data_IF_871635751065
#
_entry.id   IF_871635751065
#
_cell.length_a   1.000
_cell.length_b   1.000
_cell.length_c   1.000
_cell.angle_alpha   90.00
_cell.angle_beta   90.00
_cell.angle_gamma   90.00
#
_symmetry.space_group_name_H-M   'P 1'
#
loop_
_entity.id
_entity.type
_entity.pdbx_description
1 polymer ?
#
# COMPACT_ATOMS: atom_id res chain seq x y z
N UNK A 1 1.71 -12.34 11.27
CA UNK A 1 2.22 -11.42 12.21
C UNK A 1 1.42 -9.97 12.27
N UNK A 2 1.11 -9.93 13.43
CA UNK A 2 0.20 -8.67 13.91
C UNK A 2 1.55 -7.48 14.38
N UNK A 3 1.11 -6.22 14.01
CA UNK A 3 1.70 -5.46 14.09
C UNK A 3 1.35 -4.40 15.47
N UNK A 4 1.97 -4.59 17.01
CA UNK A 4 1.26 -4.30 18.03
C UNK A 4 0.92 -2.87 18.04
N UNK A 5 2.16 -1.86 17.68
CA UNK A 5 1.92 -0.36 17.05
C UNK A 5 0.47 0.32 16.30
N UNK A 6 0.34 -0.86 15.38
CA UNK A 6 -1.01 -0.52 14.83
C UNK A 6 -2.22 -1.49 14.98
N UNK A 7 -2.35 -2.65 16.05
CA UNK A 7 -3.57 -2.89 16.86
C UNK A 7 -4.89 -2.83 16.94
N UNK A 8 -4.71 -1.48 17.14
CA UNK A 8 -5.97 -0.59 16.67
C UNK A 8 -6.54 -0.01 15.34
N UNK A 9 -5.91 -0.96 14.39
CA UNK A 9 -6.27 -0.44 13.03
C UNK A 9 -6.70 -1.63 12.14
N UNK A 10 -6.92 -2.36 11.69
CA UNK A 10 -6.99 -3.25 9.92
C UNK A 10 -5.91 -2.95 9.39
N UNK A 11 -4.92 -4.12 9.60
CA UNK A 11 -4.14 -4.56 9.12
C UNK A 11 -3.72 -5.76 7.86
N UNK A 12 -3.04 -4.49 6.80
CA UNK A 12 -3.37 -5.33 5.41
C UNK A 12 -2.02 -5.78 4.80
N UNK A 13 -1.47 -6.56 4.72
CA UNK A 13 -0.05 -6.92 4.12
C UNK A 13 -0.12 -7.31 2.58
N UNK A 14 0.80 -6.71 2.01
CA UNK A 14 0.82 -6.96 0.82
C UNK A 14 1.75 -8.00 -0.04
N UNK A 15 1.91 -8.97 -1.16
CA UNK A 15 2.74 -9.62 -1.69
C UNK A 15 2.71 -9.97 -2.95
N UNK A 16 3.88 -9.43 -3.86
CA UNK A 16 3.74 -9.84 -5.05
C UNK A 16 4.50 -11.07 -5.75
N UNK A 17 4.34 -12.07 -6.11
CA UNK A 17 5.11 -13.00 -6.71
C UNK A 17 5.37 -13.00 -7.87
N UNK A 18 6.63 -13.72 -8.61
CA UNK A 18 7.49 -13.97 -9.84
C UNK A 18 7.21 -15.81 -9.94
N UNK A 19 6.58 -16.29 -9.72
CA UNK A 19 6.26 -18.12 -9.94
C UNK A 19 6.48 -17.85 -11.33
N UNK A 20 7.45 -18.93 -11.99
CA UNK A 20 7.25 -18.90 -13.84
C UNK A 20 6.20 -19.69 -13.78
N UNK A 21 5.43 -19.33 -14.68
CA UNK A 21 3.87 -19.49 -15.20
C UNK A 21 2.67 -18.46 -14.30
N UNK A 22 2.64 -17.85 -13.67
CA UNK A 22 1.52 -17.92 -12.76
C UNK A 22 1.75 -16.40 -11.81
N UNK A 23 2.46 -15.47 -12.48
CA UNK A 23 2.83 -13.85 -11.90
C UNK A 23 0.99 -13.90 -11.23
N UNK A 24 1.27 -13.18 -9.90
CA UNK A 24 0.06 -13.20 -8.70
C UNK A 24 0.79 -11.93 -7.98
N UNK A 25 -0.66 -11.10 -7.56
CA UNK A 25 -0.57 -10.42 -6.00
C UNK A 25 -1.65 -10.89 -5.30
N UNK A 26 -0.91 -10.57 -4.02
CA UNK A 26 -1.82 -11.28 -2.81
C UNK A 26 -1.73 -9.87 -1.87
N UNK A 27 -3.19 -9.95 -1.33
CA UNK A 27 -3.65 -9.14 -0.11
C UNK A 27 -4.08 -10.19 1.15
N UNK A 28 -3.39 -9.67 1.98
CA UNK A 28 -3.62 -10.65 3.60
C UNK A 28 -4.05 -9.56 4.79
N UNK A 29 -5.24 -9.35 4.59
CA UNK A 29 -5.96 -9.17 6.05
C UNK A 29 -5.99 -9.98 6.99
N UNK A 30 -4.88 -9.48 8.20
CA UNK A 30 -4.30 -10.25 8.97
C UNK A 30 -5.53 -9.86 9.94
N UNK A 31 -6.36 -9.16 10.18
CA UNK A 31 -7.12 -9.05 11.22
C UNK A 31 -8.69 -9.86 11.16
N UNK A 32 -8.80 -10.15 9.59
CA UNK A 32 -9.98 -10.94 9.09
C UNK A 32 -9.48 -11.96 8.99
N UNK A 33 -7.79 -12.70 8.99
CA UNK A 33 -7.53 -13.85 8.60
C UNK A 33 -8.23 -14.26 6.79
N UNK A 34 -8.21 -13.05 6.22
CA UNK A 34 -8.43 -13.13 4.55
C UNK A 34 -7.15 -13.11 3.68
N UNK A 35 -6.88 -13.89 2.81
CA UNK A 35 -6.53 -13.71 1.50
C UNK A 35 -6.70 -13.56 0.40
N UNK A 36 -6.51 -12.94 -0.54
CA UNK A 36 -6.66 -12.48 -2.21
C UNK A 36 -6.08 -12.80 -2.66
N UNK A 37 -5.85 -13.43 -3.82
CA UNK A 37 -4.99 -14.05 -5.08
C UNK A 37 -5.74 -13.16 -6.10
N UNK A 38 -4.45 -12.21 -7.04
CA UNK A 38 -5.21 -11.94 -8.19
C UNK A 38 -3.94 -12.21 -9.32
N UNK A 39 -4.43 -13.09 -10.07
CA UNK A 39 -4.16 -13.44 -11.85
C UNK A 39 -3.67 -12.24 -12.48
N UNK A 40 -2.51 -12.37 -12.64
CA UNK A 40 -1.57 -11.19 -13.57
C UNK A 40 -1.64 -11.92 -15.22
N UNK A 41 -2.08 -11.20 -16.08
CA UNK A 41 -2.04 -11.97 -17.48
C UNK A 41 -0.21 -12.01 -17.98
N UNK A 42 -0.02 -13.63 -18.62
CA UNK A 42 1.75 -13.32 -18.57
C UNK A 42 1.90 -12.73 -19.90
N UNK A 43 0.90 -12.18 -20.73
CA UNK A 43 1.68 -11.21 -21.95
C UNK A 43 2.33 -10.03 -21.66
N UNK A 44 1.81 -9.89 -20.90
CA UNK A 44 3.02 -8.24 -19.80
C UNK A 44 4.06 -8.61 -19.22
N UNK A 45 5.23 -7.57 -20.11
CA UNK A 45 6.78 -7.74 -20.39
C UNK A 45 7.49 -7.58 -18.64
N UNK A 46 8.68 -7.65 -18.29
CA UNK A 46 9.05 -7.42 -18.00
C UNK A 46 9.26 -6.16 -16.60
N UNK A 47 8.43 -4.87 -17.12
CA UNK A 47 8.14 -3.71 -16.74
C UNK A 47 6.87 -3.82 -15.49
N UNK A 48 6.18 -5.13 -15.32
CA UNK A 48 5.07 -5.84 -14.73
C UNK A 48 5.63 -6.16 -13.09
N UNK A 49 6.94 -6.17 -12.99
CA UNK A 49 7.67 -5.97 -11.73
C UNK A 49 6.99 -5.06 -10.87
N UNK A 50 7.00 -3.80 -11.21
CA UNK A 50 6.64 -2.80 -10.55
C UNK A 50 4.88 -2.73 -10.62
N UNK A 51 4.53 -2.73 -11.83
CA UNK A 51 3.29 -2.77 -12.18
C UNK A 51 2.49 -3.82 -11.37
N UNK A 52 3.12 -4.89 -10.75
CA UNK A 52 2.61 -6.03 -9.94
C UNK A 52 2.26 -5.05 -8.47
N UNK A 53 3.38 -5.08 -8.23
CA UNK A 53 3.34 -4.16 -6.97
C UNK A 53 2.40 -3.34 -6.50
N UNK A 54 2.42 -2.34 -7.33
CA UNK A 54 1.39 -1.17 -7.42
C UNK A 54 -0.12 -1.56 -7.60
N UNK A 55 -0.34 -2.32 -8.55
CA UNK A 55 -1.71 -3.54 -8.48
C UNK A 55 -2.00 -4.13 -6.76
N UNK A 56 -0.66 -4.88 -6.77
CA UNK A 56 -1.10 -5.09 -4.81
C UNK A 56 -1.37 -3.82 -3.88
N UNK A 57 -0.79 -2.80 -3.82
CA UNK A 57 -0.67 -1.43 -3.08
C UNK A 57 -2.40 -1.27 -3.25
N UNK A 58 -2.87 -0.97 -5.21
CA UNK A 58 -3.81 -0.76 -5.29
C UNK A 58 -5.23 -1.30 -4.68
N UNK A 59 -4.94 -2.82 -4.57
CA UNK A 59 -5.95 -3.92 -4.15
C UNK A 59 -6.11 -3.38 -2.78
N UNK A 60 -5.13 -3.32 -1.91
CA UNK A 60 -4.97 -3.30 -0.81
C UNK A 60 -5.66 -2.02 -0.43
N UNK A 61 -5.54 -0.89 -0.65
CA UNK A 61 -6.10 0.61 -0.71
C UNK A 61 -8.05 0.45 -1.01
N UNK A 62 -8.29 -0.83 -2.55
CA UNK A 62 -9.45 -0.75 -2.63
C UNK A 62 -10.10 -1.45 -1.11
N UNK A 63 -9.60 -2.72 -1.15
CA UNK A 63 -9.79 -3.55 0.35
C UNK A 63 -10.44 -2.48 1.54
N UNK A 64 -9.04 -1.75 2.04
CA UNK A 64 -9.21 -0.75 3.16
C UNK A 64 -10.53 0.26 2.94
N UNK A 65 -11.01 0.75 1.39
CA UNK A 65 -11.99 1.77 1.13
C UNK A 65 -13.03 1.19 1.56
N UNK A 66 -13.28 -0.20 0.96
CA UNK A 66 -14.54 -1.18 1.06
C UNK A 66 -14.86 -1.30 2.94
N UNK A 67 -14.21 -1.21 4.01
CA UNK A 67 -14.27 -1.75 4.69
C UNK A 67 -14.43 -0.41 5.84
N UNK A 68 -14.20 0.94 5.23
CA UNK A 68 -14.67 1.96 6.27
C UNK A 68 -14.05 2.12 7.12
N UNK A 69 -13.17 1.49 7.13
CA UNK A 69 -12.13 1.60 8.99
C UNK A 69 -10.65 1.74 9.05
N UNK A 70 -10.40 2.53 10.07
CA UNK A 70 -9.11 2.68 9.52
C UNK A 70 -8.06 1.91 9.44
N UNK A 71 -7.38 1.41 8.28
CA UNK A 71 -6.44 0.39 8.04
C UNK A 71 -5.06 1.31 7.81
N UNK A 72 -4.24 0.30 8.11
CA UNK A 72 -2.72 0.42 7.49
C UNK A 72 -1.93 -0.90 7.06
N UNK A 73 -1.62 0.00 5.23
CA UNK A 73 -1.05 -1.37 4.35
C UNK A 73 0.40 -1.53 4.54
N UNK A 74 0.96 -2.21 4.44
CA UNK A 74 2.04 -3.13 5.12
C UNK A 74 2.90 -3.79 3.71
N UNK A 75 3.70 -3.26 3.30
CA UNK A 75 4.31 -3.90 1.96
C UNK A 75 6.10 -3.50 2.05
N UNK A 76 6.44 -4.86 0.99
CA UNK A 76 8.23 -4.78 1.22
C UNK A 76 8.84 -4.20 0.17
N UNK A 77 7.86 -3.53 -0.63
CA UNK A 77 8.58 -2.76 -2.06
C UNK A 77 8.57 -1.39 -1.73
N UNK A 78 9.68 -1.23 -0.86
CA UNK A 78 9.88 0.01 -0.61
C UNK A 78 10.29 1.45 -1.80
N UNK A 79 11.42 1.03 -2.78
CA UNK A 79 11.27 1.78 -4.15
C UNK A 79 9.50 2.21 -4.72
N UNK A 80 8.63 1.31 -5.04
CA UNK A 80 7.83 1.40 -5.61
C UNK A 80 6.62 2.24 -4.59
N UNK A 81 7.04 1.94 -3.22
CA UNK A 81 6.24 2.84 -2.45
C UNK A 81 6.37 4.51 -2.66
N UNK A 82 7.72 4.31 -2.49
CA UNK A 82 8.33 6.06 -2.54
C UNK A 82 8.27 6.78 -4.01
N UNK A 83 7.91 5.87 -5.01
CA UNK A 83 7.79 6.49 -5.98
C UNK A 83 6.13 7.05 -5.83
N UNK A 84 5.17 6.09 -5.52
CA UNK A 84 3.82 5.90 -5.55
C UNK A 84 3.52 7.52 -5.09
N UNK A 85 4.21 7.38 -3.64
CA UNK A 85 4.04 8.90 -2.53
C UNK A 85 4.77 9.84 -3.34
N UNK A 86 5.70 9.71 -3.83
CA UNK A 86 5.99 10.96 -4.78
C UNK A 86 5.14 11.66 -5.71
N UNK A 87 4.58 10.60 -6.25
CA UNK A 87 3.62 10.68 -7.49
C UNK A 87 2.28 11.86 -6.96
N UNK A 88 1.78 10.80 -5.78
CA UNK A 88 0.64 11.40 -5.09
C UNK A 88 0.92 12.67 -4.59
N UNK A 89 2.12 12.92 -4.32
CA UNK A 89 2.53 14.39 -3.63
C UNK A 89 2.62 15.33 -4.69
N UNK A 90 2.62 15.36 -5.64
CA UNK A 90 3.00 15.76 -7.52
C UNK A 90 2.23 16.32 -7.48
N UNK A 91 0.78 15.58 -7.30
CA UNK A 91 -0.63 15.61 -7.77
C UNK A 91 -2.10 15.96 -7.06
N UNK A 92 -1.67 15.93 -5.84
CA UNK A 92 -2.94 15.98 -4.86
C UNK A 92 -2.56 16.88 -3.87
N UNK A 93 -0.93 17.03 -3.67
CA UNK A 93 -1.03 17.87 -2.36
C UNK A 93 -0.26 19.23 -2.80
N UNK A 94 -1.23 20.36 -3.04
CA UNK A 94 -0.89 21.83 -3.34
C UNK A 94 0.34 21.96 -3.21
N UNK A 95 0.66 22.17 -1.19
CA UNK A 95 1.87 22.53 -0.37
C UNK A 95 1.91 21.49 0.65
N UNK A 96 3.44 21.69 0.54
CA UNK A 96 3.97 20.56 1.58
C UNK A 96 3.89 20.51 2.47
N UNK A 97 2.87 21.53 3.32
CA UNK A 97 2.58 21.66 4.65
C UNK A 97 1.46 21.09 5.77
N UNK A 98 2.51 20.61 5.99
CA UNK A 98 1.05 19.54 7.02
C UNK A 98 0.29 20.30 7.65
N UNK A 99 -0.94 20.00 7.35
CA UNK A 99 -1.79 20.91 8.64
C UNK A 99 -1.44 21.20 10.34
N UNK A 100 -0.94 20.16 10.86
CA UNK A 100 -0.49 19.93 12.04
C UNK A 100 0.64 20.54 12.41
N UNK A 101 1.73 21.20 11.23
CA UNK A 101 2.78 21.74 11.51
C UNK A 101 4.04 21.32 12.09
N UNK A 102 3.92 20.11 11.89
CA UNK A 102 5.52 19.09 11.83
C UNK A 102 6.04 19.47 10.66
N UNK A 103 7.65 19.54 11.31
CA UNK A 103 8.88 19.84 10.52
C UNK A 103 8.95 18.76 9.13
N UNK A 104 8.73 17.21 10.10
CA UNK A 104 8.66 16.36 9.55
C UNK A 104 7.31 16.57 7.90
N UNK A 105 7.44 17.17 7.42
CA UNK A 105 6.61 17.04 5.91
C UNK A 105 7.12 16.37 4.96
N UNK A 106 7.12 14.84 5.24
CA UNK A 106 7.41 13.95 4.47
C UNK A 106 6.02 12.63 4.57
N UNK A 107 6.04 12.39 3.34
CA UNK A 107 4.63 11.63 3.49
C UNK A 107 4.16 10.81 4.38
N UNK A 108 4.98 9.83 5.31
CA UNK A 108 4.71 9.02 6.07
C UNK A 108 3.76 9.69 7.05
N UNK A 109 4.60 11.19 7.60
CA UNK A 109 3.67 12.14 8.50
C UNK A 109 2.73 12.39 7.78
N UNK A 110 2.40 13.24 6.67
CA UNK A 110 0.67 13.56 6.27
C UNK A 110 0.31 12.04 6.10
N UNK A 111 0.39 10.77 5.62
CA UNK A 111 -0.22 10.02 5.55
C UNK A 111 -0.79 9.21 6.56
N UNK A 112 -0.12 9.03 7.54
CA UNK A 112 0.27 7.79 8.52
C UNK A 112 0.22 8.46 9.56
N UNK A 113 1.30 9.56 10.12
CA UNK A 113 1.06 9.41 11.69
C UNK A 113 1.01 11.54 11.85
N UNK A 114 -0.01 11.91 10.91
CA UNK A 114 0.04 13.19 11.49
C UNK A 114 -1.83 13.09 12.36
N UNK A 115 -1.49 13.57 13.40
CA UNK A 115 -2.92 13.40 14.16
C UNK A 115 -3.88 14.44 13.56
N UNK A 116 -4.57 14.24 13.33
CA UNK A 116 -5.62 15.06 12.26
C UNK A 116 -6.67 15.45 13.55
#
# INVERSE_FOLDING_TARGET
MINEKYQNLTQVYTSASKCPGEPHVEVYNATLSTQLVFKINQKASAAMAETRVVLAILKAIELALEMQEGTVIFSDFKNTLQSLLQFCRKKFIDSAECPCGSPEQDLIHIFFECPT
#
